data_IF_968471557505
#
_entry.id   IF_968471557505
#
_cell.length_a   1.000
_cell.length_b   1.000
_cell.length_c   1.000
_cell.angle_alpha   90.00
_cell.angle_beta   90.00
_cell.angle_gamma   90.00
#
_symmetry.space_group_name_H-M   'P 1'
#
loop_
_entity.id
_entity.type
_entity.pdbx_description
1 polymer ?
#
# COMPACT_ATOMS: atom_id res chain seq x y z
N UNK A 1 -7.41 -13.23 -12.81
CA UNK A 1 -7.11 -11.87 -12.45
C UNK A 1 -7.66 -11.66 -10.95
N UNK A 2 -6.83 -11.11 -10.10
CA UNK A 2 -6.71 -11.15 -8.14
C UNK A 2 -6.57 -9.69 -8.47
N UNK A 3 -7.34 -9.02 -7.56
CA UNK A 3 -7.24 -7.15 -7.28
C UNK A 3 -6.06 -7.63 -5.64
N UNK A 4 -5.20 -6.68 -5.94
CA UNK A 4 -3.82 -6.57 -5.11
C UNK A 4 -3.84 -5.25 -4.58
N UNK A 5 -3.08 -5.16 -3.37
CA UNK A 5 -3.04 -3.67 -3.17
C UNK A 5 -1.29 -3.24 -2.86
N UNK A 6 -0.73 -2.61 -2.54
CA UNK A 6 0.50 -2.05 -2.14
C UNK A 6 0.50 -0.63 -1.35
N UNK A 7 0.63 -0.98 -0.07
CA UNK A 7 0.46 -0.02 1.07
C UNK A 7 2.11 0.81 1.03
N UNK A 8 1.62 2.12 1.19
CA UNK A 8 3.30 3.08 1.61
C UNK A 8 2.36 3.65 3.06
N UNK A 9 3.50 3.63 3.56
CA UNK A 9 3.46 4.22 4.76
C UNK A 9 5.03 4.77 5.51
N UNK A 10 5.23 5.79 6.38
CA UNK A 10 6.14 6.02 6.99
C UNK A 10 6.15 6.67 8.46
N UNK A 11 6.34 6.52 9.62
CA UNK A 11 6.74 7.36 10.83
C UNK A 11 7.19 9.01 10.20
N UNK A 12 8.57 8.77 9.50
CA UNK A 12 9.09 9.91 9.44
C UNK A 12 9.04 10.28 7.76
N UNK A 13 7.88 10.34 6.59
CA UNK A 13 7.23 10.37 5.69
C UNK A 13 6.65 11.58 5.93
N UNK A 14 6.59 12.14 4.57
CA UNK A 14 5.78 13.22 4.65
C UNK A 14 4.50 12.98 3.82
N UNK A 15 3.72 13.23 3.79
CA UNK A 15 2.07 13.05 2.67
C UNK A 15 2.72 13.27 1.61
N UNK A 16 3.69 13.75 0.95
CA UNK A 16 3.72 14.49 -0.30
C UNK A 16 4.87 13.06 -0.70
N UNK A 17 5.93 12.73 0.07
CA UNK A 17 6.54 11.45 -0.26
C UNK A 17 5.89 10.21 -0.02
N UNK A 18 4.93 10.16 0.59
CA UNK A 18 3.77 9.17 0.66
C UNK A 18 3.23 8.72 -1.34
N UNK A 19 2.56 10.40 -1.68
CA UNK A 19 1.86 10.47 -2.48
C UNK A 19 2.49 10.39 -3.50
N UNK A 20 3.61 10.51 -3.98
CA UNK A 20 4.78 10.67 -4.80
C UNK A 20 5.08 9.35 -4.84
N UNK A 21 5.24 8.47 -4.16
CA UNK A 21 5.68 6.74 -4.05
C UNK A 21 4.51 5.89 -4.64
N UNK A 22 3.36 6.53 -4.03
CA UNK A 22 2.21 5.70 -4.54
C UNK A 22 1.88 6.13 -6.43
N UNK A 23 2.00 7.22 -6.57
CA UNK A 23 2.15 7.66 -7.82
C UNK A 23 2.74 7.01 -9.15
N UNK A 24 4.34 7.17 -8.42
CA UNK A 24 5.15 6.12 -9.25
C UNK A 24 5.27 4.48 -9.31
N UNK A 25 4.42 3.90 -8.07
CA UNK A 25 4.17 2.57 -8.97
C UNK A 25 2.56 2.52 -9.42
N UNK A 26 1.38 3.32 -9.29
CA UNK A 26 0.17 3.62 -10.33
C UNK A 26 0.80 3.90 -11.72
N UNK A 27 2.04 4.70 -11.85
CA UNK A 27 2.63 4.86 -13.38
C UNK A 27 2.79 2.85 -14.04
N UNK A 28 3.67 2.76 -12.97
CA UNK A 28 4.31 1.36 -13.08
C UNK A 28 3.27 0.16 -13.33
N UNK A 29 2.38 0.48 -12.99
CA UNK A 29 0.60 -0.47 -13.12
C UNK A 29 0.15 -0.70 -14.06
N UNK A 30 -0.17 0.35 -14.78
CA UNK A 30 -0.45 1.20 -15.81
C UNK A 30 -1.92 1.13 -15.65
N UNK A 31 -2.36 2.58 -16.60
CA UNK A 31 -3.74 2.85 -16.85
C UNK A 31 -5.00 1.50 -16.71
N UNK A 32 -4.54 0.54 -17.52
CA UNK A 32 -5.36 -0.78 -17.51
C UNK A 32 -5.91 -1.30 -16.44
N UNK A 33 -4.69 -1.62 -15.36
CA UNK A 33 -4.53 -2.42 -14.34
C UNK A 33 -4.55 -1.68 -12.63
N UNK A 34 -4.62 -0.60 -12.89
CA UNK A 34 -4.84 0.50 -12.17
C UNK A 34 -6.80 1.14 -11.35
N UNK A 35 -6.75 0.12 -10.28
CA UNK A 35 -7.98 0.57 -9.66
C UNK A 35 -7.92 2.10 -8.78
N UNK A 36 -7.56 2.30 -7.91
CA UNK A 36 -7.55 3.27 -6.87
C UNK A 36 -6.12 4.30 -6.16
N UNK A 37 -6.40 5.05 -6.11
CA UNK A 37 -5.30 5.33 -5.02
C UNK A 37 -6.35 6.10 -3.96
N UNK A 38 -6.29 5.20 -2.44
CA UNK A 38 -6.92 5.45 -1.19
C UNK A 38 -5.82 5.83 -0.32
N UNK A 39 -6.13 6.85 0.67
CA UNK A 39 -5.55 7.37 1.74
C UNK A 39 -6.36 7.17 3.29
N UNK A 40 -5.63 7.17 4.29
CA UNK A 40 -6.26 7.04 5.59
C UNK A 40 -4.87 7.69 6.50
N UNK A 41 -5.57 8.32 7.50
CA UNK A 41 -5.12 8.92 8.89
C UNK A 41 -5.23 8.65 9.88
N UNK A 42 -4.98 7.69 10.87
CA UNK A 42 -5.05 7.65 12.35
C UNK A 42 -3.59 8.03 13.23
N UNK A 43 -4.38 9.02 13.79
CA UNK A 43 -3.41 9.65 15.23
C UNK A 43 -1.99 9.90 14.70
N UNK A 44 -2.00 10.63 13.66
CA UNK A 44 -0.71 11.09 12.96
C UNK A 44 0.35 9.92 11.89
N UNK A 45 -0.08 8.42 11.62
CA UNK A 45 0.17 7.96 10.97
C UNK A 45 -0.78 7.85 9.53
N UNK A 46 0.24 8.77 8.44
CA UNK A 46 -0.36 8.51 7.24
C UNK A 46 -0.20 7.13 6.80
N UNK A 47 -1.13 6.88 6.27
CA UNK A 47 -1.05 5.67 5.05
C UNK A 47 -1.45 5.93 3.86
N UNK A 48 -1.09 5.36 2.62
CA UNK A 48 -1.94 5.78 1.03
C UNK A 48 -1.24 4.19 0.81
N UNK A 49 -2.60 3.66 0.10
CA UNK A 49 -2.49 2.68 -0.48
C UNK A 49 -3.29 2.42 -2.24
N UNK A 50 -2.11 1.65 -2.96
CA UNK A 50 -2.77 1.75 -4.35
C UNK A 50 -3.42 0.29 -4.54
N UNK A 51 -4.73 0.41 -5.31
CA UNK A 51 -5.08 -1.07 -5.68
C UNK A 51 -4.87 -1.31 -6.97
N UNK A 52 -4.25 -2.48 -7.45
CA UNK A 52 -4.51 -2.50 -8.69
C UNK A 52 -4.83 -4.37 -8.94
N UNK A 53 -5.25 -4.77 -10.25
CA UNK A 53 -5.48 -6.01 -10.92
C UNK A 53 -3.78 -6.50 -10.82
N UNK A 54 -3.96 -7.92 -10.77
CA UNK A 54 -2.60 -8.74 -11.22
C UNK A 54 -2.89 -10.25 -11.60
N UNK A 55 -2.30 -10.60 -12.52
CA UNK A 55 -2.00 -11.98 -12.92
C UNK A 55 -1.44 -12.71 -11.68
N UNK A 56 -1.98 -14.49 -11.52
CA UNK A 56 -1.95 -14.93 -10.54
C UNK A 56 -0.29 -15.64 -10.69
N UNK A 57 0.58 -15.64 -11.61
CA UNK A 57 1.79 -15.83 -11.69
C UNK A 57 2.73 -14.52 -11.35
N UNK A 58 2.06 -13.56 -11.46
CA UNK A 58 2.93 -12.14 -10.73
C UNK A 58 2.89 -12.13 -8.73
N UNK A 59 2.01 -13.27 -8.30
CA UNK A 59 2.12 -13.17 -7.03
C UNK A 59 3.43 -13.89 -5.60
N UNK A 60 4.51 -14.13 -6.56
CA UNK A 60 5.79 -13.72 -5.86
C UNK A 60 6.29 -13.02 -5.51
N UNK A 61 6.36 -12.18 -4.40
CA UNK A 61 6.61 -10.78 -3.42
C UNK A 61 5.45 -10.16 -3.14
N UNK A 62 4.48 -10.10 -2.46
CA UNK A 62 3.89 -9.17 -1.69
C UNK A 62 4.59 -8.98 -0.53
N UNK A 63 5.85 -7.71 -0.32
CA UNK A 63 6.42 -7.34 0.90
C UNK A 63 5.71 -8.27 2.50
N UNK A 64 6.89 -9.22 3.34
CA UNK A 64 6.11 -9.41 4.40
C UNK A 64 5.33 -7.99 5.16
N UNK A 65 4.31 -8.37 5.30
CA UNK A 65 2.85 -7.44 5.80
C UNK A 65 3.45 -7.84 7.46
N UNK A 66 4.35 -7.38 8.19
CA UNK A 66 4.12 -7.20 9.51
C UNK A 66 3.41 -6.65 10.12
N UNK A 67 2.07 -7.76 10.12
CA UNK A 67 1.17 -7.69 10.84
C UNK A 67 0.73 -8.21 12.39
N UNK A 68 1.63 -9.14 12.63
CA UNK A 68 1.82 -9.60 14.19
C UNK A 68 2.66 -9.17 14.92
N UNK A 69 3.01 -7.83 15.18
CA UNK A 69 3.16 -6.86 16.46
C UNK A 69 2.49 -6.52 17.27
N UNK A 70 1.18 -5.97 17.12
CA UNK A 70 0.61 -5.23 17.89
C UNK A 70 -0.99 -5.63 18.13
N UNK A 71 -0.38 -7.69 18.35
CA UNK A 71 -1.79 -7.91 19.21
C UNK A 71 -1.24 -8.95 20.43
N UNK A 72 -1.19 -8.54 21.53
CA UNK A 72 -1.28 -8.62 23.06
C UNK A 72 -0.13 -7.58 23.74
N UNK A 73 -0.46 -6.69 24.66
CA UNK A 73 -1.53 -7.16 25.42
C UNK A 73 -1.99 -5.97 26.03
N UNK A 74 -3.53 -6.00 26.14
CA UNK A 74 -4.16 -5.10 27.34
C UNK A 74 -4.02 -5.92 28.56
N UNK A 75 -3.19 -5.55 29.49
CA UNK A 75 -3.62 -5.76 30.99
C UNK A 75 -2.72 -4.66 31.53
#
# INVERSE_FOLDING_TARGET
MQVKYKLFRGLLASWDDLFTQAAEFAQQVGPDRLINVSHANSGGDGTVTVWYWADEESATEAPPQDQDRFSRSVD
#
